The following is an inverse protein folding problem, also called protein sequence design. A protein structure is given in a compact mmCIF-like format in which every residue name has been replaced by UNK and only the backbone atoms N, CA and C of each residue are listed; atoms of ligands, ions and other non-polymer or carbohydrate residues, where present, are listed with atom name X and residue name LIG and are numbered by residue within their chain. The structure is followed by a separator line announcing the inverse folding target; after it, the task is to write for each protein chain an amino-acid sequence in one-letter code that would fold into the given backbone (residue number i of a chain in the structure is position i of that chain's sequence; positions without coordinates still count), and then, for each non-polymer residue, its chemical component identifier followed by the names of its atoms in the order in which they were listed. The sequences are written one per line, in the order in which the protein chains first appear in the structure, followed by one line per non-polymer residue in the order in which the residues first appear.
data_IF_418715531232
#
_entry.id   IF_418715531232
#
_cell.length_a   1.000
_cell.length_b   1.000
_cell.length_c   1.000
_cell.angle_alpha   90.00
_cell.angle_beta   90.00
_cell.angle_gamma   90.00
#
_symmetry.space_group_name_H-M   'P 1'
#
loop_
_entity.id
_entity.type
_entity.pdbx_description
1 polymer ?
#
# COMPACT_ATOMS: atom_id res chain seq x y z
N UNK A 1 -63.40 11.37 -20.12
CA UNK A 1 -63.35 10.60 -19.17
C UNK A 1 -62.36 9.23 -19.66
N UNK A 2 -61.18 9.34 -19.44
CA UNK A 2 -60.76 7.75 -19.81
C UNK A 2 -60.67 6.90 -18.73
N UNK A 3 -61.70 6.14 -18.94
CA UNK A 3 -61.99 4.74 -17.96
C UNK A 3 -61.06 4.26 -17.27
N UNK A 4 -61.32 3.94 -16.00
CA UNK A 4 -60.25 3.88 -15.30
C UNK A 4 -59.48 2.07 -15.55
N UNK A 5 -60.24 1.46 -15.64
CA UNK A 5 -60.02 -0.21 -16.34
C UNK A 5 -59.27 0.20 -17.58
N UNK A 6 -59.30 1.39 -19.00
CA UNK A 6 -58.20 1.45 -19.82
C UNK A 6 -56.94 1.35 -19.03
N UNK A 7 -56.73 2.11 -18.33
CA UNK A 7 -55.08 2.74 -17.82
C UNK A 7 -54.51 1.49 -17.08
N UNK A 8 -55.13 1.02 -15.95
CA UNK A 8 -54.46 -0.50 -15.56
C UNK A 8 -54.25 -1.31 -16.39
N UNK A 9 -55.45 -1.98 -17.47
CA UNK A 9 -54.92 -2.68 -18.60
C UNK A 9 -53.78 -2.01 -19.60
N UNK A 10 -53.24 -0.90 -19.67
CA UNK A 10 -52.30 -0.27 -20.20
C UNK A 10 -50.99 -0.53 -18.91
N UNK A 11 -51.29 -0.54 -17.51
CA UNK A 11 -50.19 0.00 -17.17
C UNK A 11 -49.90 -2.03 -16.66
N UNK A 12 -50.77 -2.74 -16.68
CA UNK A 12 -50.17 -3.94 -17.14
C UNK A 12 -49.61 -4.42 -17.72
N UNK A 13 -49.84 -4.25 -19.40
CA UNK A 13 -49.52 -4.32 -20.69
C UNK A 13 -48.31 -3.82 -20.65
N UNK A 14 -47.92 -2.57 -20.03
CA UNK A 14 -46.04 -2.24 -19.77
C UNK A 14 -45.26 -3.00 -18.87
N UNK A 15 -46.03 -3.06 -18.12
CA UNK A 15 -45.02 -3.86 -17.00
C UNK A 15 -44.75 -5.19 -17.39
N UNK A 16 -45.75 -6.12 -18.19
CA UNK A 16 -45.69 -7.32 -18.97
C UNK A 16 -44.61 -7.42 -19.85
N UNK A 17 -44.56 -5.94 -20.54
CA UNK A 17 -43.52 -5.62 -21.71
C UNK A 17 -41.86 -5.53 -21.11
N UNK A 18 -41.56 -4.69 -19.91
CA UNK A 18 -40.79 -4.70 -19.07
C UNK A 18 -40.36 -5.83 -18.70
N UNK A 19 -41.17 -6.81 -18.16
CA UNK A 19 -40.29 -7.71 -17.72
C UNK A 19 -40.33 -9.05 -18.85
N UNK A 20 -40.74 -9.20 -20.06
CA UNK A 20 -40.52 -9.64 -20.78
C UNK A 20 -38.82 -9.28 -21.54
N UNK A 21 -38.86 -7.82 -21.45
CA UNK A 21 -37.46 -7.72 -22.13
C UNK A 21 -36.57 -7.50 -20.94
N UNK A 22 -36.51 -7.36 -19.64
CA UNK A 22 -35.74 -7.90 -18.44
C UNK A 22 -35.55 -9.32 -18.62
N UNK A 23 -36.50 -10.29 -19.07
CA UNK A 23 -35.95 -11.59 -18.95
C UNK A 23 -35.49 -12.40 -20.29
N UNK A 24 -35.74 -11.32 -21.60
CA UNK A 24 -34.89 -11.61 -22.66
C UNK A 24 -33.09 -11.07 -22.94
N UNK A 25 -32.89 -10.29 -21.47
CA UNK A 25 -31.59 -9.73 -21.51
C UNK A 25 -31.12 -10.76 -20.43
N UNK A 26 -32.17 -11.66 -19.54
CA UNK A 26 -31.51 -12.57 -18.91
C UNK A 26 -30.97 -13.96 -19.15
N UNK A 27 -32.14 -14.14 -20.22
CA UNK A 27 -31.65 -15.36 -21.39
C UNK A 27 -30.79 -15.06 -22.36
N UNK A 28 -30.83 -14.01 -22.89
CA UNK A 28 -29.60 -13.83 -23.61
C UNK A 28 -28.07 -13.05 -22.53
N UNK A 29 -27.55 -13.56 -22.58
CA UNK A 29 -25.91 -13.74 -22.03
C UNK A 29 -25.66 -12.29 -22.68
N UNK A 30 -26.03 -11.00 -22.91
CA UNK A 30 -25.45 -9.88 -23.80
C UNK A 30 -24.39 -9.17 -22.37
N UNK A 31 -23.43 -9.59 -22.64
CA UNK A 31 -22.16 -9.11 -21.91
C UNK A 31 -22.02 -7.48 -23.00
N UNK A 32 -22.76 -6.32 -22.34
CA UNK A 32 -22.45 -5.41 -22.86
C UNK A 32 -21.50 -4.53 -22.69
N UNK A 33 -20.53 -5.02 -22.93
CA UNK A 33 -19.42 -4.61 -22.52
C UNK A 33 -18.77 -3.43 -24.31
N UNK A 34 -19.47 -2.46 -23.56
CA UNK A 34 -19.49 -1.40 -24.85
C UNK A 34 -18.49 -0.66 -25.26
N UNK A 35 -17.83 -1.53 -25.56
CA UNK A 35 -16.77 -0.54 -26.85
C UNK A 35 -17.13 0.02 -27.80
N UNK A 36 -17.48 1.35 -27.49
CA UNK A 36 -17.39 2.54 -28.14
C UNK A 36 -16.62 2.98 -28.81
N UNK A 37 -15.60 2.45 -28.79
CA UNK A 37 -14.42 2.81 -29.41
C UNK A 37 -13.89 2.45 -31.00
N UNK A 38 -14.71 1.64 -31.65
CA UNK A 38 -14.41 0.95 -32.51
C UNK A 38 -14.96 1.33 -34.05
N UNK A 39 -15.49 2.58 -34.10
CA UNK A 39 -16.34 3.23 -35.26
C UNK A 39 -15.98 4.66 -35.92
N UNK A 40 -15.21 5.13 -35.02
CA UNK A 40 -14.19 6.22 -35.43
C UNK A 40 -12.35 6.56 -35.90
N UNK A 41 -12.35 5.46 -36.78
CA UNK A 41 -10.73 5.23 -36.97
C UNK A 41 -10.81 4.71 -38.06
N UNK A 42 -10.92 5.26 -39.56
CA UNK A 42 -10.36 5.26 -40.45
C UNK A 42 -8.78 6.33 -41.07
N UNK A 43 -8.18 5.57 -41.27
CA UNK A 43 -7.26 6.02 -41.92
C UNK A 43 -6.12 7.11 -41.22
N UNK A 44 -4.98 6.53 -40.71
CA UNK A 44 -3.79 6.72 -40.52
C UNK A 44 -2.97 5.61 -40.70
N UNK A 45 -1.87 5.34 -41.66
CA UNK A 45 -1.16 4.12 -41.87
C UNK A 45 0.16 4.36 -40.55
N UNK A 46 0.31 2.83 -40.04
CA UNK A 46 1.55 2.10 -39.79
C UNK A 46 2.28 3.38 -39.04
N UNK A 47 2.70 3.21 -37.56
CA UNK A 47 3.50 1.91 -36.29
C UNK A 47 3.26 2.13 -35.29
N UNK A 48 1.63 1.84 -34.62
CA UNK A 48 1.65 1.36 -33.40
C UNK A 48 2.96 -0.20 -32.97
N UNK A 49 3.95 0.50 -32.14
CA UNK A 49 4.99 -0.31 -31.26
C UNK A 49 3.99 -0.27 -30.13
N UNK A 50 3.36 -1.84 -29.87
CA UNK A 50 2.57 -1.79 -29.01
C UNK A 50 3.36 -1.64 -27.27
N UNK A 51 4.19 -0.95 -27.07
CA UNK A 51 5.32 -0.04 -26.33
C UNK A 51 4.66 -0.92 -25.09
N UNK A 52 4.59 -2.26 -24.74
CA UNK A 52 4.50 -2.88 -22.97
C UNK A 52 5.21 -1.81 -22.19
N UNK A 53 3.93 -0.92 -21.44
CA UNK A 53 4.40 -0.17 -20.23
C UNK A 53 5.35 -0.52 -19.25
N UNK A 54 7.19 -0.28 -19.81
CA UNK A 54 8.03 -0.56 -19.11
C UNK A 54 8.10 -0.60 -17.91
N UNK A 55 8.13 -1.89 -17.25
CA UNK A 55 8.00 -2.11 -15.61
C UNK A 55 9.20 -2.59 -15.02
N UNK A 56 9.67 -0.96 -14.44
CA UNK A 56 10.47 -0.81 -13.44
C UNK A 56 10.29 -1.71 -12.27
N UNK A 57 11.52 -2.10 -11.47
CA UNK A 57 11.87 -2.94 -10.33
C UNK A 57 10.55 -2.13 -8.98
N UNK A 58 9.89 -2.88 -8.77
CA UNK A 58 8.64 -2.74 -7.52
C UNK A 58 7.52 -1.93 -8.20
N UNK A 59 7.62 -1.60 -9.23
CA UNK A 59 6.42 -1.31 -10.39
C UNK A 59 6.76 0.27 -10.11
N UNK A 60 8.24 0.39 -9.85
CA UNK A 60 8.13 2.44 -10.03
C UNK A 60 7.77 2.64 -11.21
N UNK A 61 8.08 4.24 -11.13
CA UNK A 61 7.72 5.07 -12.79
C UNK A 61 9.45 5.02 -13.44
N UNK A 62 10.28 5.40 -12.88
CA UNK A 62 11.43 5.23 -13.73
C UNK A 62 12.73 4.23 -12.79
N UNK A 63 13.37 4.38 -13.73
CA UNK A 63 14.72 3.66 -12.80
C UNK A 63 15.37 3.90 -11.78
N UNK A 64 16.08 3.32 -11.14
CA UNK A 64 17.35 4.12 -9.97
C UNK A 64 18.55 4.52 -10.69
N UNK A 65 19.29 5.22 -10.31
CA UNK A 65 20.99 5.04 -10.61
C UNK A 65 21.69 3.61 -10.56
N UNK A 66 22.72 3.84 -11.57
CA UNK A 66 23.39 2.61 -10.65
C UNK A 66 24.05 2.90 -9.37
N UNK A 67 24.52 1.63 -8.45
CA UNK A 67 24.85 1.50 -6.86
C UNK A 67 23.25 2.01 -6.35
N UNK A 68 22.57 1.73 -6.22
CA UNK A 68 21.43 1.85 -5.90
C UNK A 68 20.59 0.76 -5.62
N UNK A 69 19.58 0.50 -4.78
CA UNK A 69 18.85 -0.47 -4.68
C UNK A 69 17.23 0.45 -4.86
N UNK A 70 16.18 0.18 -5.82
CA UNK A 70 14.95 0.03 -5.70
C UNK A 70 13.85 -0.41 -4.41
N UNK A 71 13.30 0.76 -4.15
CA UNK A 71 12.66 -0.03 -2.54
C UNK A 71 10.70 0.74 -3.59
N UNK A 72 9.44 0.28 -2.75
CA UNK A 72 8.75 0.13 -2.89
C UNK A 72 8.17 0.08 -1.65
N UNK A 73 7.31 0.86 -1.07
CA UNK A 73 6.38 0.35 0.19
C UNK A 73 5.32 0.97 0.56
N UNK A 74 3.89 0.21 1.11
CA UNK A 74 2.94 1.08 1.79
C UNK A 74 2.96 0.77 2.92
N UNK A 75 2.45 1.81 3.31
CA UNK A 75 1.71 1.37 5.18
C UNK A 75 0.38 0.44 4.73
N UNK A 76 -0.48 -0.47 5.89
CA UNK A 76 -1.71 -0.97 5.92
C UNK A 76 -3.07 0.24 5.53
N UNK A 77 -4.04 -0.28 5.26
CA UNK A 77 -5.08 0.37 4.95
C UNK A 77 -5.80 0.05 6.09
N UNK A 78 -6.30 0.71 7.06
CA UNK A 78 -7.30 0.70 8.31
C UNK A 78 -6.55 -0.66 8.99
N UNK A 79 -7.54 -1.53 9.64
CA UNK A 79 -6.88 -3.39 9.87
C UNK A 79 -7.31 -4.11 8.79
N UNK A 80 -7.93 -3.78 7.86
CA UNK A 80 -8.29 -4.62 7.01
C UNK A 80 -6.90 -5.37 5.73
N UNK A 81 -6.23 -4.27 5.25
CA UNK A 81 -5.00 -4.59 4.29
C UNK A 81 -3.80 -4.35 4.99
N UNK A 82 -3.18 -4.89 5.22
CA UNK A 82 -1.88 -5.38 5.50
C UNK A 82 -0.55 -4.44 4.96
N UNK A 83 0.26 -4.23 5.20
CA UNK A 83 1.48 -3.41 4.73
C UNK A 83 2.06 -3.89 3.45
N UNK A 84 2.84 -3.05 2.84
CA UNK A 84 3.48 -4.03 1.27
C UNK A 84 4.93 -2.93 1.56
N UNK A 85 5.95 -4.28 1.49
CA UNK A 85 7.02 -3.94 1.55
C UNK A 85 7.87 -4.54 0.34
N UNK A 86 8.75 -3.84 -0.69
CA UNK A 86 9.22 -4.34 -1.65
C UNK A 86 10.57 -3.59 -2.16
N UNK A 87 11.79 -4.40 -2.56
CA UNK A 87 13.31 -4.29 -2.54
C UNK A 87 13.60 -5.29 -3.69
N UNK A 88 14.30 -4.14 -4.57
CA UNK A 88 15.08 -4.92 -5.59
C UNK A 88 13.96 -5.97 -6.69
N UNK A 89 12.58 -5.70 -6.63
CA UNK A 89 11.35 -6.29 -7.30
C UNK A 89 11.20 -7.98 -6.33
N UNK A 90 11.85 -7.80 -5.18
CA UNK A 90 11.69 -9.36 -4.45
C UNK A 90 10.06 -8.26 -3.27
N UNK A 91 9.25 -9.12 -2.94
CA UNK A 91 8.66 -8.70 -2.34
C UNK A 91 8.93 -9.49 -0.62
N UNK A 92 9.01 -8.44 0.23
CA UNK A 92 9.78 -8.94 1.55
C UNK A 92 8.49 -9.12 2.34
N UNK A 93 7.36 -8.25 2.55
CA UNK A 93 6.79 -8.35 3.43
C UNK A 93 5.25 -8.04 2.20
N UNK A 94 4.09 -8.49 2.94
CA UNK A 94 2.81 -8.21 2.15
C UNK A 94 1.93 -9.07 2.48
N UNK A 95 0.31 -8.43 2.90
CA UNK A 95 -0.30 -9.70 2.99
C UNK A 95 -1.05 -10.68 2.29
N UNK A 96 -0.52 -10.96 1.24
CA UNK A 96 -0.57 -12.13 0.55
C UNK A 96 0.71 -13.24 0.52
N UNK A 97 2.06 -12.65 1.51
CA UNK A 97 3.01 -13.56 1.82
C UNK A 97 2.68 -14.42 3.54
N UNK A 98 1.57 -13.76 3.91
CA UNK A 98 1.05 -14.08 5.24
C UNK A 98 2.40 -13.62 6.19
N UNK A 99 3.21 -13.17 6.24
CA UNK A 99 4.39 -12.29 7.04
C UNK A 99 4.18 -10.76 7.57
N UNK A 100 2.43 -10.22 7.78
CA UNK A 100 2.59 -9.29 8.34
C UNK A 100 1.09 -8.75 9.38
N UNK A 101 1.43 -8.37 10.28
CA UNK A 101 0.32 -8.21 11.23
C UNK A 101 0.82 -6.75 12.09
N UNK A 102 -1.06 -6.30 12.72
CA UNK A 102 -1.03 -5.31 13.27
C UNK A 102 0.00 -4.93 14.28
N UNK A 103 0.46 -3.55 14.37
CA UNK A 103 1.71 -2.56 14.62
C UNK A 103 2.90 -2.86 14.11
N UNK A 104 4.01 -2.39 13.88
CA UNK A 104 5.00 -2.15 13.22
C UNK A 104 5.74 -3.46 12.46
N UNK A 105 5.69 -3.09 11.39
CA UNK A 105 5.88 -4.57 10.31
C UNK A 105 7.37 -3.92 9.76
N UNK A 106 8.84 -4.94 9.80
CA UNK A 106 10.16 -4.35 9.80
C UNK A 106 10.53 -5.32 9.10
N UNK A 107 11.80 -4.92 8.00
CA UNK A 107 12.28 -5.96 7.42
C UNK A 107 13.83 -5.30 7.60
N UNK A 108 15.06 -6.08 7.60
CA UNK A 108 15.80 -6.03 7.81
C UNK A 108 16.78 -6.63 6.86
N UNK A 109 17.93 -5.77 6.13
CA UNK A 109 18.50 -5.67 5.02
C UNK A 109 19.63 -5.16 4.65
N UNK A 110 20.83 -5.96 4.59
CA UNK A 110 21.63 -6.07 4.31
C UNK A 110 21.98 -4.98 3.21
N UNK A 111 22.77 -4.11 4.11
CA UNK A 111 22.93 -2.67 3.12
C UNK A 111 23.91 -2.72 1.68
N UNK A 112 24.90 -4.38 1.68
CA UNK A 112 25.91 -4.41 0.56
C UNK A 112 24.98 -4.84 -0.64
N UNK A 113 24.19 -6.15 -0.23
CA UNK A 113 24.09 -7.06 -1.00
C UNK A 113 22.17 -6.92 -1.35
N UNK A 114 21.76 -6.30 -0.55
CA UNK A 114 20.31 -6.44 -0.87
C UNK A 114 19.57 -7.15 -0.32
N UNK A 115 20.13 -8.16 0.55
CA UNK A 115 19.70 -9.32 1.05
C UNK A 115 18.85 -9.24 2.21
N UNK A 116 17.71 -9.91 2.43
CA UNK A 116 16.84 -9.75 3.41
C UNK A 116 17.94 -10.42 4.59
N UNK A 117 17.72 -9.91 5.91
CA UNK A 117 18.44 -10.59 6.73
C UNK A 117 16.91 -11.07 7.96
N UNK A 118 16.33 -9.91 7.54
CA UNK A 118 15.33 -10.40 8.89
C UNK A 118 13.90 -9.76 8.79
N UNK A 119 12.57 -10.51 8.82
CA UNK A 119 11.40 -9.92 8.65
C UNK A 119 10.40 -10.31 9.83
N UNK A 120 9.82 -9.62 10.86
CA UNK A 120 8.75 -9.63 11.87
C UNK A 120 8.09 -8.31 11.92
N UNK A 121 6.76 -8.44 12.32
CA UNK A 121 6.10 -7.62 12.95
C UNK A 121 5.82 -7.62 14.85
N UNK A 122 5.95 -6.75 14.80
CA UNK A 122 5.55 -6.09 16.29
C UNK A 122 4.08 -5.62 16.80
N UNK A 123 2.76 -6.58 17.90
CA UNK A 123 1.94 -5.53 17.99
C UNK A 123 1.82 -4.48 18.70
N UNK A 124 2.00 -3.32 18.11
CA UNK A 124 1.90 -2.06 19.29
C UNK A 124 0.52 -1.64 19.83
N UNK A 125 -0.48 -2.71 19.75
CA UNK A 125 -1.73 -2.25 20.15
C UNK A 125 -1.87 -3.21 21.96
N UNK A 126 -1.80 -4.74 21.58
CA UNK A 126 -1.93 -5.28 22.42
C UNK A 126 -0.66 -6.09 23.06
N UNK A 127 0.62 -6.13 22.59
CA UNK A 127 1.41 -6.89 22.51
C UNK A 127 2.62 -5.98 23.51
N UNK A 128 3.29 -6.60 24.17
CA UNK A 128 4.51 -6.29 24.89
C UNK A 128 6.07 -5.71 23.67
N UNK A 129 6.03 -4.51 23.99
CA UNK A 129 7.67 -3.81 23.32
C UNK A 129 8.71 -4.46 23.24
N UNK A 130 8.94 -5.34 24.52
CA UNK A 130 10.62 -6.03 25.02
C UNK A 130 10.86 -6.36 23.96
N UNK A 131 9.91 -7.57 22.99
CA UNK A 131 10.70 -8.36 22.24
C UNK A 131 11.15 -7.11 20.50
N UNK A 132 10.55 -6.05 20.51
CA UNK A 132 10.40 -5.28 19.63
C UNK A 132 11.95 -4.65 19.85
N UNK A 133 12.00 -3.96 20.88
CA UNK A 133 13.50 -3.08 21.67
C UNK A 133 14.83 -4.40 21.41
N UNK A 134 14.73 -5.48 21.93
CA UNK A 134 15.84 -6.83 21.98
C UNK A 134 15.95 -6.41 20.70
N UNK A 135 15.18 -6.84 19.36
CA UNK A 135 15.18 -6.88 17.75
C UNK A 135 16.33 -5.38 17.33
N UNK A 136 15.88 -4.37 18.18
CA UNK A 136 16.30 -2.90 17.23
C UNK A 136 17.31 -2.89 17.93
N UNK A 137 18.16 -3.64 19.43
CA UNK A 137 19.14 -3.43 19.70
C UNK A 137 20.46 -4.03 18.87
N UNK A 138 19.79 -5.36 18.97
CA UNK A 138 20.09 -6.59 17.85
C UNK A 138 20.79 -6.14 15.96
N UNK A 139 20.16 -5.41 16.05
CA UNK A 139 20.48 -4.62 14.26
C UNK A 139 22.17 -4.02 14.53
N UNK A 140 22.58 -4.78 13.40
CA UNK A 140 24.02 -4.48 12.86
C UNK A 140 24.75 -3.38 12.36
N UNK A 141 25.62 -2.32 11.89
CA UNK A 141 25.59 -1.63 11.70
C UNK A 141 25.70 -1.89 10.02
N UNK A 142 25.21 -0.64 9.22
CA UNK A 142 25.17 -1.19 7.54
C UNK A 142 23.97 -2.21 7.36
N UNK A 143 23.03 -2.25 8.31
CA UNK A 143 21.78 -2.70 7.92
C UNK A 143 20.74 -1.51 7.28
N UNK A 144 20.20 -1.86 6.32
CA UNK A 144 19.20 -1.01 6.05
C UNK A 144 17.61 -1.77 6.77
N UNK A 145 16.38 -0.73 6.98
CA UNK A 145 15.99 -0.84 8.37
C UNK A 145 14.78 -0.37 7.16
N UNK A 146 14.02 -1.09 7.22
CA UNK A 146 12.09 -0.27 6.78
C UNK A 146 11.14 -1.06 7.42
N UNK A 147 10.27 -0.02 8.07
CA UNK A 147 9.56 0.19 8.83
C UNK A 147 8.00 0.18 8.26
N UNK A 148 7.05 0.06 8.43
CA UNK A 148 5.90 -0.10 8.03
C UNK A 148 4.20 -0.36 8.69
N UNK A 149 3.77 0.86 9.14
CA UNK A 149 2.62 0.82 10.18
C UNK A 149 1.54 -0.09 9.83
N UNK A 150 0.62 -0.75 10.36
CA UNK A 150 -0.23 -1.56 10.12
C UNK A 150 -1.70 -1.19 11.39
N UNK A 151 -2.74 -1.00 11.20
CA UNK A 151 -3.76 -0.74 12.35
C UNK A 151 -3.73 0.49 13.20
N UNK A 152 -2.41 -0.16 13.81
CA UNK A 152 -2.35 1.19 15.64
C UNK A 152 -0.54 0.59 16.05
N UNK A 153 0.28 1.48 15.49
CA UNK A 153 2.12 0.97 15.64
C UNK A 153 2.21 1.85 16.62
N UNK A 154 1.38 2.21 17.88
CA UNK A 154 1.88 3.38 18.91
C UNK A 154 1.74 2.95 20.33
N UNK A 155 0.37 2.41 20.61
CA UNK A 155 0.42 2.46 22.03
C UNK A 155 1.11 1.73 22.99
N UNK A 156 1.99 0.54 23.32
CA UNK A 156 2.97 0.16 23.76
C UNK A 156 4.59 0.74 23.07
N UNK A 157 4.27 1.74 22.31
CA UNK A 157 5.92 2.13 22.03
C UNK A 157 5.95 2.98 23.51
N UNK A 158 6.86 2.93 23.24
CA UNK A 158 7.61 3.29 25.20
C UNK A 158 9.13 4.45 24.66
N UNK A 159 9.83 5.33 25.30
CA UNK A 159 10.76 6.00 24.94
C UNK A 159 11.82 5.31 24.62
N UNK A 160 12.19 4.25 25.00
CA UNK A 160 13.27 3.46 25.00
C UNK A 160 13.58 2.84 23.13
N UNK A 161 12.52 2.48 22.70
CA UNK A 161 11.34 1.98 21.63
C UNK A 161 11.81 3.69 20.41
N UNK A 162 11.00 4.40 21.09
CA UNK A 162 11.48 5.32 20.38
C UNK A 162 12.62 6.18 19.95
N UNK A 163 13.27 6.23 20.93
CA UNK A 163 14.48 6.64 20.90
C UNK A 163 15.93 5.83 19.71
N UNK A 164 15.43 4.37 20.35
CA UNK A 164 16.18 3.09 19.29
C UNK A 164 16.04 3.55 17.29
N UNK A 165 14.47 3.88 17.42
CA UNK A 165 14.04 4.01 16.04
C UNK A 165 14.46 5.54 15.83
N UNK A 166 14.56 6.28 16.77
CA UNK A 166 15.31 7.62 16.15
C UNK A 166 16.72 7.49 15.63
N UNK A 167 17.10 6.38 16.43
CA UNK A 167 18.52 6.32 16.04
C UNK A 167 18.89 6.35 14.80
N UNK A 168 18.07 5.04 14.09
CA UNK A 168 18.06 4.64 12.79
C UNK A 168 17.89 5.85 11.83
N UNK A 169 17.43 6.97 12.06
CA UNK A 169 17.16 7.96 11.44
C UNK A 169 15.79 8.71 11.56
N UNK A 170 15.00 8.26 12.25
CA UNK A 170 13.17 8.69 12.27
C UNK A 170 13.27 10.32 12.72
N UNK A 171 12.68 10.51 12.31
CA UNK A 171 12.37 12.32 12.64
C UNK A 171 10.77 11.91 13.22
N UNK A 172 9.71 11.39 12.57
CA UNK A 172 7.98 10.94 12.88
C UNK A 172 7.86 10.04 13.97
N UNK A 173 9.17 9.24 14.08
CA UNK A 173 8.61 8.32 15.61
C UNK A 173 8.51 8.99 17.01
N UNK A 174 9.21 9.80 17.46
CA UNK A 174 9.10 10.52 18.74
C UNK A 174 7.70 10.77 18.48
N UNK A 175 6.90 11.30 17.81
CA UNK A 175 5.53 11.76 18.11
C UNK A 175 4.44 11.16 17.47
N UNK A 176 5.12 9.88 17.05
CA UNK A 176 4.00 8.66 16.31
C UNK A 176 2.98 8.41 17.70
N UNK A 177 1.54 8.79 17.12
CA UNK A 177 0.40 8.26 17.73
C UNK A 177 -0.67 7.17 17.51
N UNK A 178 -1.87 7.21 18.20
CA UNK A 178 -2.73 6.15 17.63
C UNK A 178 -3.12 6.28 16.65
N UNK A 179 -2.87 4.69 15.85
CA UNK A 179 -3.26 4.57 14.26
C UNK A 179 -2.92 5.82 13.25
N UNK A 180 -1.97 6.34 13.71
CA UNK A 180 -1.50 7.17 12.74
C UNK A 180 -0.45 5.98 12.03
N UNK A 181 -0.77 6.75 10.58
CA UNK A 181 -0.34 5.82 9.53
C UNK A 181 1.75 6.26 9.09
N UNK A 182 2.41 5.68 9.24
CA UNK A 182 4.02 5.75 8.80
C UNK A 182 4.68 4.42 8.47
N UNK A 183 5.26 5.47 7.54
CA UNK A 183 6.33 4.31 6.62
C UNK A 183 7.67 5.04 6.55
N UNK A 184 9.04 4.38 6.71
CA UNK A 184 10.34 4.50 6.90
C UNK A 184 11.25 3.58 6.53
N UNK A 185 12.33 4.25 5.90
CA UNK A 185 13.51 3.27 5.71
C UNK A 185 14.91 4.58 6.49
N UNK A 186 15.52 3.39 6.98
CA UNK A 186 16.26 4.40 7.82
C UNK A 186 17.48 3.15 7.76
N UNK A 187 18.86 3.17 8.51
CA UNK A 187 19.71 2.60 8.56
C UNK A 187 20.74 2.39 9.73
N UNK A 188 21.11 1.29 10.18
CA UNK A 188 21.96 1.43 11.42
C UNK A 188 23.30 1.97 11.14
N UNK A 189 23.60 2.97 11.94
CA UNK A 189 25.16 3.67 11.85
C UNK A 189 24.89 5.19 10.92
N UNK A 190 23.51 5.45 10.32
CA UNK A 190 23.01 6.53 10.07
C UNK A 190 23.61 7.64 10.93
N UNK A 191 24.17 8.92 10.06
CA UNK A 191 24.80 10.25 10.95
C UNK A 191 23.51 11.59 10.49
N UNK A 192 22.65 10.92 9.58
CA UNK A 192 21.44 12.28 9.56
C UNK A 192 20.18 11.58 9.57
N UNK A 193 19.34 12.51 9.41
CA UNK A 193 17.74 12.31 9.10
C UNK A 193 17.83 11.59 7.88
N UNK A 194 16.71 9.94 7.93
CA UNK A 194 16.56 9.74 6.38
C UNK A 194 15.49 10.74 5.67
N UNK A 195 15.81 10.61 4.20
CA UNK A 195 15.14 11.54 2.81
C UNK A 195 14.07 10.81 2.80
N UNK A 196 13.90 9.26 3.38
CA UNK A 196 12.80 8.31 3.63
C UNK A 196 11.86 7.81 4.67
N UNK A 197 10.81 9.47 4.37
CA UNK A 197 9.85 9.13 6.12
C UNK A 197 9.02 9.61 5.23
N UNK A 198 7.87 8.77 5.54
CA UNK A 198 6.42 9.60 5.75
C UNK A 198 5.55 9.12 6.59
N UNK A 199 4.63 10.64 7.07
CA UNK A 199 3.67 10.09 8.21
C UNK A 199 2.21 10.92 7.97
N UNK A 200 1.32 10.00 8.61
CA UNK A 200 0.17 11.14 8.28
C UNK A 200 -0.51 10.44 9.97
N UNK A 201 -0.85 12.27 10.33
CA UNK A 201 -1.66 11.83 11.62
C UNK A 201 -3.35 10.75 11.37
N UNK A 202 -3.54 10.16 12.64
CA UNK A 202 -5.02 10.00 12.32
C UNK A 202 -5.79 11.38 13.31
N UNK A 203 -7.10 11.82 12.18
CA UNK A 203 -7.80 13.20 12.84
C UNK A 203 -8.92 12.15 11.78
N UNK A 204 -10.26 12.68 13.30
CA UNK A 204 -11.53 12.42 12.86
C UNK A 204 -12.12 13.62 11.76
N UNK A 205 -11.41 14.77 11.09
CA UNK A 205 -11.92 15.42 10.37
C UNK A 205 -11.00 14.76 8.46
N UNK A 206 -9.73 14.60 8.91
CA UNK A 206 -9.06 14.27 7.64
C UNK A 206 -9.38 12.97 7.21
N UNK A 207 -9.66 11.87 8.21
CA UNK A 207 -9.45 9.83 7.66
C UNK A 207 -10.01 10.11 6.38
N UNK A 208 -9.34 8.88 5.98
CA UNK A 208 -9.99 8.31 4.51
C UNK A 208 -11.29 7.60 4.90
N UNK A 209 -10.83 6.55 5.90
CA UNK A 209 -11.41 5.73 6.55
C UNK A 209 -11.97 5.81 8.03
N UNK A 210 -13.24 5.34 8.42
CA UNK A 210 -14.08 5.57 9.55
C UNK A 210 -12.66 5.35 10.75
N UNK A 211 -11.92 6.28 11.32
CA UNK A 211 -11.02 6.18 12.41
C UNK A 211 -9.72 5.73 12.08
N UNK A 212 -9.68 5.53 10.56
CA UNK A 212 -8.13 5.78 10.71
C UNK A 212 -7.49 6.46 9.13
N UNK A 213 -6.33 7.15 9.34
CA UNK A 213 -5.79 8.05 7.97
C UNK A 213 -5.61 6.93 6.86
N UNK A 214 -5.61 7.69 5.75
CA UNK A 214 -5.22 6.99 4.38
C UNK A 214 -3.81 6.00 4.24
N UNK A 215 -3.76 5.20 3.40
CA UNK A 215 -2.63 4.64 3.19
C UNK A 215 -1.73 5.27 2.20
N UNK A 216 -0.41 5.29 3.32
CA UNK A 216 0.88 5.91 2.70
C UNK A 216 1.35 5.00 1.75
N UNK A 217 2.21 5.64 0.69
CA UNK A 217 2.88 5.08 -0.12
C UNK A 217 4.30 5.72 -0.43
N UNK A 218 5.58 5.34 -0.52
CA UNK A 218 6.77 5.81 -0.68
C UNK A 218 7.56 4.64 -1.68
N UNK A 219 8.41 5.05 -2.78
CA UNK A 219 9.51 4.49 -3.72
C UNK A 219 10.67 5.49 -3.51
N UNK A 220 11.63 4.72 -4.21
CA UNK A 220 13.06 5.84 -4.04
C UNK A 220 13.93 4.70 -4.17
N UNK A 221 15.20 4.94 -4.03
CA UNK A 221 16.45 4.59 -4.44
C UNK A 221 17.17 4.90 -3.34
N UNK A 222 17.72 3.45 -2.83
CA UNK A 222 18.86 3.56 -1.59
C UNK A 222 20.09 3.37 -1.92
N UNK A 223 20.73 3.91 -1.65
CA UNK A 223 22.39 4.05 -2.05
C UNK A 223 22.92 2.94 -1.22
N UNK A 224 23.60 2.15 -2.31
CA UNK A 224 24.34 1.16 -1.71
C UNK A 224 25.53 1.10 -0.65
N UNK A 225 25.62 0.53 0.75
CA UNK A 225 26.86 0.66 1.05
C UNK A 225 28.21 0.23 0.25
N UNK A 226 29.03 1.40 0.21
CA UNK A 226 30.76 1.29 -0.36
C UNK A 226 31.18 0.75 1.04
N UNK A 227 32.25 0.07 0.73
CA UNK A 227 33.44 -0.39 1.86
C UNK A 227 33.99 0.62 2.59
#
# INVERSE_FOLDING_TARGET
MVRAGGILKFAALIFAFLLAVFLAFQLLEINMDFKLGSMISRSLPANEVSMKPVRYKCGLSKSCPPGHFTFKMASGAASVVGPRVCLEDKLLMSGVKNNVGRGINIALVNGKTGDVIKTAFFDMWAGDVAPFIKLLKEIEDGTVVMMASFDEPSTKLNDEARKLISDLGSSAVSNLGFRDNWIFVGGKGIKTKSPFEQHIKNSADTNKFEGWPEVLEMEGCLPKRQD
#
